data_IF_976896752497
#
_entry.id   IF_976896752497
#
_cell.length_a   1.000
_cell.length_b   1.000
_cell.length_c   1.000
_cell.angle_alpha   90.00
_cell.angle_beta   90.00
_cell.angle_gamma   90.00
#
_symmetry.space_group_name_H-M   'P 1'
#
loop_
_entity.id
_entity.type
_entity.pdbx_description
1 polymer ?
#
# COMPACT_ATOMS: atom_id res chain seq x y z
N UNK A 1 -4.98 0.17 15.90
CA UNK A 1 -5.93 -0.07 15.02
C UNK A 1 -5.78 0.44 13.51
N UNK A 2 -5.83 -0.84 12.81
CA UNK A 2 -5.66 -0.15 11.05
C UNK A 2 -6.61 0.39 10.67
N UNK A 3 -6.11 1.61 9.73
CA UNK A 3 -6.68 2.49 9.43
C UNK A 3 -6.68 2.61 7.62
N UNK A 4 -7.76 3.08 6.99
CA UNK A 4 -7.62 2.87 5.57
C UNK A 4 -7.70 4.32 4.78
N UNK A 5 -6.75 4.82 4.18
CA UNK A 5 -7.09 6.04 3.49
C UNK A 5 -7.34 6.23 2.11
N UNK A 6 -7.96 6.21 1.20
CA UNK A 6 -8.10 6.78 -0.19
C UNK A 6 -8.34 7.95 -0.25
N UNK A 7 -8.30 8.72 -1.47
CA UNK A 7 -8.40 9.74 -2.11
C UNK A 7 -9.45 10.42 -2.04
N UNK A 8 -10.44 9.35 -1.44
CA UNK A 8 -12.07 10.18 -0.79
C UNK A 8 -12.11 10.09 0.53
N UNK A 9 -11.47 9.35 0.95
CA UNK A 9 -11.54 9.13 2.27
C UNK A 9 -10.44 9.06 3.58
N UNK A 10 -10.49 9.35 4.50
CA UNK A 10 -9.33 9.32 5.40
C UNK A 10 -9.77 8.47 7.30
N UNK A 11 -9.02 7.77 7.43
CA UNK A 11 -9.32 7.15 8.56
C UNK A 11 -10.26 6.48 8.60
N UNK A 12 -10.80 5.35 7.78
CA UNK A 12 -12.02 4.78 8.06
C UNK A 12 -11.43 2.99 8.12
N UNK A 13 -12.22 2.61 9.19
CA UNK A 13 -12.12 1.11 9.61
C UNK A 13 -12.42 0.58 8.48
N UNK A 14 -12.04 -0.48 7.91
CA UNK A 14 -12.51 -1.18 7.19
C UNK A 14 -12.10 -3.13 7.19
N UNK A 15 -13.09 -3.90 7.19
CA UNK A 15 -12.54 -5.18 7.48
C UNK A 15 -11.69 -5.52 5.73
N UNK A 16 -10.74 -6.62 6.32
CA UNK A 16 -9.85 -7.15 5.05
C UNK A 16 -10.66 -7.27 3.71
N UNK A 17 -11.96 -7.82 3.54
CA UNK A 17 -12.82 -8.19 2.79
C UNK A 17 -13.50 -6.76 1.98
N UNK A 18 -13.62 -5.71 2.55
CA UNK A 18 -13.70 -4.34 2.47
C UNK A 18 -12.50 -3.85 1.33
N UNK A 19 -11.29 -4.00 2.12
CA UNK A 19 -9.92 -2.83 1.72
C UNK A 19 -9.46 -4.54 0.54
N UNK A 20 -10.26 -5.25 0.02
CA UNK A 20 -9.69 -5.99 -1.37
C UNK A 20 -10.86 -5.89 -1.92
N UNK A 21 -11.86 -5.73 -1.87
CA UNK A 21 -12.59 -4.73 -2.59
C UNK A 21 -12.67 -3.39 -3.41
N UNK A 22 -12.76 -2.48 -2.10
CA UNK A 22 -11.48 -1.26 -3.17
C UNK A 22 -10.08 -1.45 -4.02
N UNK A 23 -9.62 -2.22 -3.73
CA UNK A 23 -7.99 -2.57 -4.62
C UNK A 23 -8.51 -3.04 -6.15
N UNK A 24 -9.54 -4.39 -6.02
CA UNK A 24 -9.90 -4.97 -7.15
C UNK A 24 -10.79 -3.38 -8.29
N UNK A 25 -11.55 -2.61 -7.37
CA UNK A 25 -12.23 -1.48 -8.01
C UNK A 25 -11.63 -0.06 -8.49
N UNK A 26 -10.33 -0.14 -7.84
CA UNK A 26 -9.87 0.71 -8.01
C UNK A 26 -9.57 1.52 -9.77
N UNK A 27 -9.42 0.38 -11.29
CA UNK A 27 -9.59 1.13 -12.24
C UNK A 27 -11.35 1.98 -12.53
N UNK A 28 -11.92 1.53 -11.68
CA UNK A 28 -13.49 2.02 -11.76
C UNK A 28 -14.20 2.74 -10.69
N UNK A 29 -13.97 2.95 -9.21
CA UNK A 29 -14.71 3.38 -8.64
C UNK A 29 -14.20 5.32 -8.46
N UNK A 30 -12.84 5.43 -9.52
CA UNK A 30 -12.60 6.90 -9.07
C UNK A 30 -11.40 7.02 -8.10
N UNK A 31 -11.17 6.01 -7.29
CA UNK A 31 -10.35 5.75 -6.40
C UNK A 31 -8.96 5.65 -6.87
N UNK A 32 -8.20 6.37 -6.41
CA UNK A 32 -6.42 6.98 -7.10
C UNK A 32 -5.91 6.10 -6.41
N UNK A 33 -5.89 5.56 -4.93
CA UNK A 33 -4.92 4.96 -4.16
C UNK A 33 -5.55 4.34 -2.99
N UNK A 34 -5.05 3.48 -2.29
CA UNK A 34 -5.40 2.88 -0.94
C UNK A 34 -4.19 2.80 -0.43
N UNK A 35 -4.15 3.79 0.90
CA UNK A 35 -3.54 3.14 2.14
C UNK A 35 -3.70 2.75 3.24
N UNK A 36 -2.89 1.73 3.56
CA UNK A 36 -3.38 0.95 5.09
C UNK A 36 -2.36 1.15 5.99
N UNK A 37 -2.59 1.91 7.22
CA UNK A 37 -1.76 1.83 7.96
C UNK A 37 -2.31 1.71 9.84
N UNK A 38 -1.17 1.55 10.42
CA UNK A 38 -1.55 1.53 12.01
C UNK A 38 -2.05 2.77 12.60
N UNK A 39 -2.57 3.23 13.63
CA UNK A 39 -2.65 4.62 14.01
C UNK A 39 -2.07 4.68 15.29
N UNK A 40 -1.66 3.94 16.29
CA UNK A 40 -0.68 3.93 16.45
C UNK A 40 0.08 4.64 16.77
N UNK A 41 0.96 5.71 17.68
CA UNK A 41 1.87 6.38 17.37
C UNK A 41 2.89 5.56 17.13
N UNK A 42 3.46 4.61 17.68
CA UNK A 42 4.73 3.59 17.72
C UNK A 42 5.21 3.12 16.54
N UNK A 43 3.88 2.80 15.32
CA UNK A 43 3.83 2.57 14.11
C UNK A 43 3.47 3.20 13.09
N UNK A 44 4.43 3.57 12.07
CA UNK A 44 5.03 4.74 11.27
C UNK A 44 4.78 4.07 10.25
N UNK A 45 4.73 2.66 9.98
CA UNK A 45 4.97 2.52 8.54
C UNK A 45 3.66 2.32 7.90
N UNK A 46 3.62 2.16 6.87
CA UNK A 46 2.20 1.62 5.30
C UNK A 46 2.97 0.82 4.88
N UNK A 47 1.42 0.28 4.63
CA UNK A 47 1.38 -0.18 2.53
C UNK A 47 0.46 0.59 1.77
N UNK A 48 0.90 0.78 0.58
CA UNK A 48 0.04 1.38 -0.29
C UNK A 48 0.04 0.70 -1.58
N UNK A 49 -0.99 0.90 -2.57
CA UNK A 49 -1.10 0.73 -3.83
C UNK A 49 -2.04 1.85 -4.94
N UNK A 50 -1.05 1.51 -6.17
CA UNK A 50 -2.06 2.13 -7.07
C UNK A 50 -1.95 1.85 -8.60
N UNK A 51 -2.79 2.36 -9.37
CA UNK A 51 -2.59 1.91 -10.75
C UNK A 51 -1.18 2.47 -11.19
N UNK A 52 -0.34 2.06 -11.75
CA UNK A 52 1.05 2.40 -12.75
C UNK A 52 0.49 3.29 -13.76
N UNK A 53 -0.36 3.19 -14.49
CA UNK A 53 -0.81 4.13 -15.70
C UNK A 53 -2.60 4.03 -15.18
N UNK A 54 -3.30 5.39 -14.77
CA UNK A 54 -4.59 5.10 -14.78
C UNK A 54 -5.11 5.33 -16.00
N UNK A 55 -4.63 5.85 -17.07
CA UNK A 55 -4.68 6.12 -18.58
C UNK A 55 -5.45 4.84 -19.17
N UNK A 56 -4.66 3.43 -18.84
CA UNK A 56 -4.64 2.15 -19.13
C UNK A 56 -6.33 1.34 -18.89
N UNK A 57 -6.54 1.84 -17.21
CA UNK A 57 -8.14 1.55 -16.41
C UNK A 57 -7.74 0.19 -16.21
N UNK A 58 -8.49 -1.11 -16.17
CA UNK A 58 -8.16 -2.14 -16.07
C UNK A 58 -6.74 -2.95 -16.24
N UNK A 59 -6.23 -2.18 -17.15
CA UNK A 59 -4.76 -3.47 -18.20
C UNK A 59 -3.84 -2.97 -17.02
N UNK A 60 -3.97 -1.38 -16.39
CA UNK A 60 -3.10 -0.89 -15.90
C UNK A 60 -2.37 -1.76 -14.93
N UNK A 61 -0.65 -1.90 -15.62
CA UNK A 61 -0.62 -2.66 -13.31
C UNK A 61 -1.08 -2.21 -12.34
N UNK A 62 -0.59 -2.96 -11.27
CA UNK A 62 -0.59 -1.92 -10.00
C UNK A 62 0.34 -1.78 -9.41
N UNK A 63 1.06 -0.56 -8.68
CA UNK A 63 2.30 -0.23 -8.27
C UNK A 63 2.22 -0.59 -6.63
N UNK A 64 2.42 -1.17 -6.03
CA UNK A 64 2.90 -1.99 -4.73
C UNK A 64 3.60 -0.86 -3.95
N UNK A 65 3.77 -0.26 -2.79
CA UNK A 65 4.75 0.31 -2.01
C UNK A 65 4.64 0.18 -0.21
N UNK A 66 5.41 -0.17 -0.24
CA UNK A 66 5.52 0.03 1.82
C UNK A 66 6.93 0.80 2.04
N UNK A 67 6.75 1.32 3.23
CA UNK A 67 7.09 1.87 3.87
C UNK A 67 7.82 1.53 5.59
N UNK A 68 8.70 1.28 5.58
CA UNK A 68 9.16 0.41 7.08
C UNK A 68 9.74 1.57 8.29
N UNK A 69 9.83 1.70 9.50
CA UNK A 69 10.64 3.02 9.94
C UNK A 69 11.42 1.88 10.77
N UNK A 70 12.53 2.40 10.84
CA UNK A 70 13.83 1.61 12.02
C UNK A 70 13.46 2.86 13.02
N UNK A 71 13.69 3.70 12.91
CA UNK A 71 13.40 4.72 13.93
C UNK A 71 12.43 6.00 13.37
N UNK A 72 12.21 7.09 14.46
CA UNK A 72 11.31 7.82 13.93
C UNK A 72 11.74 8.74 12.81
N UNK A 73 13.60 8.61 12.81
CA UNK A 73 13.97 9.59 11.01
C UNK A 73 14.47 8.46 10.40
N UNK A 74 14.42 7.36 10.76
CA UNK A 74 15.13 6.40 9.29
C UNK A 74 13.85 5.28 8.53
N UNK A 75 14.07 4.86 7.69
CA UNK A 75 13.09 4.50 7.33
C UNK A 75 14.16 3.59 6.12
N UNK A 76 13.21 2.37 5.13
CA UNK A 76 13.27 1.82 4.37
C UNK A 76 11.85 2.12 3.29
N UNK A 77 12.34 2.35 2.39
CA UNK A 77 10.76 2.01 0.85
C UNK A 77 10.72 1.40 0.24
N UNK A 78 10.24 0.12 -0.17
CA UNK A 78 10.13 -0.91 -1.38
C UNK A 78 9.17 -0.47 -1.98
N UNK A 79 9.23 -0.82 -3.60
CA UNK A 79 8.65 -0.83 -4.43
C UNK A 79 8.54 -2.16 -5.30
N UNK A 80 6.79 -2.36 -5.81
CA UNK A 80 6.96 -4.00 -6.49
C UNK A 80 5.66 -3.84 -7.72
N UNK A 81 6.12 -4.16 -8.90
CA UNK A 81 4.87 -3.96 -9.57
C UNK A 81 4.35 -5.18 -9.91
N UNK A 82 3.02 -5.08 -9.87
CA UNK A 82 2.13 -6.03 -9.61
C UNK A 82 0.84 -6.17 -10.54
N UNK A 83 0.70 -7.48 -11.71
CA UNK A 83 0.27 -7.08 -12.43
C UNK A 83 -1.20 -7.10 -13.00
N UNK A 84 -1.87 -7.89 -11.57
CA UNK A 84 -3.16 -7.97 -11.08
C UNK A 84 -3.52 -7.91 -9.55
N UNK A 85 -4.77 -7.15 -8.85
CA UNK A 85 -4.86 -6.81 -8.01
C UNK A 85 -5.36 -8.19 -7.30
N UNK A 86 -5.31 -9.57 -7.42
CA UNK A 86 -4.76 -10.65 -6.34
C UNK A 86 -3.42 -10.89 -6.18
N UNK A 87 -2.61 -10.26 -7.03
CA UNK A 87 -1.35 -10.51 -6.46
C UNK A 87 -0.81 -9.25 -5.40
N UNK A 88 -1.72 -8.28 -5.15
CA UNK A 88 -1.61 -7.61 -4.01
C UNK A 88 -2.23 -7.72 -2.90
N UNK A 89 -3.19 -8.83 -2.73
CA UNK A 89 -4.23 -9.23 -1.77
C UNK A 89 -3.13 -9.43 -0.44
N UNK A 90 -2.11 -10.63 -0.47
CA UNK A 90 -1.17 -11.34 0.03
C UNK A 90 -0.32 -10.25 1.11
N UNK A 91 0.14 -9.23 0.41
CA UNK A 91 0.81 -8.32 1.27
C UNK A 91 -0.02 -7.15 1.70
N UNK A 92 -1.11 -6.63 1.54
CA UNK A 92 -2.32 -5.92 2.61
C UNK A 92 -2.98 -6.79 3.20
N UNK A 93 -3.03 -7.76 3.31
CA UNK A 93 -3.27 -9.23 4.73
C UNK A 93 -2.19 -9.28 5.64
N UNK A 94 -0.82 -9.41 5.32
CA UNK A 94 0.34 -9.46 5.80
C UNK A 94 -0.03 -8.41 6.91
N UNK A 95 0.16 -7.07 5.97
CA UNK A 95 0.16 -6.35 7.08
C UNK A 95 -0.99 -5.97 7.72
N UNK A 96 -2.14 -6.06 7.55
CA UNK A 96 -2.98 -5.95 8.04
C UNK A 96 -3.18 -7.00 9.48
N UNK A 97 -2.81 -7.88 9.31
CA UNK A 97 -2.06 -9.21 10.71
C UNK A 97 -1.66 -8.83 11.43
N UNK A 98 -0.27 -8.08 11.44
CA UNK A 98 1.10 -7.81 11.91
C UNK A 98 1.75 -9.00 11.26
N UNK A 99 1.90 -9.53 10.23
CA UNK A 99 2.66 -10.57 9.55
C UNK A 99 3.90 -9.74 9.21
N UNK A 100 4.97 -10.03 9.44
CA UNK A 100 6.16 -9.19 8.27
C UNK A 100 6.30 -9.59 7.43
N UNK A 101 6.25 -8.69 6.32
CA UNK A 101 6.63 -8.87 4.87
C UNK A 101 7.87 -9.08 5.01
N UNK A 102 8.08 -10.29 3.62
CA UNK A 102 9.18 -10.44 2.74
C UNK A 102 9.65 -9.77 1.77
N UNK A 103 10.70 -8.96 1.41
CA UNK A 103 11.27 -7.83 0.26
C UNK A 103 12.45 -8.96 -0.59
N UNK A 104 11.80 -10.22 -0.65
CA UNK A 104 13.14 -10.35 -1.42
C UNK A 104 12.92 -10.57 -2.78
N UNK A 105 11.55 -10.00 -3.42
CA UNK A 105 11.54 -9.48 -4.86
C UNK A 105 11.25 -7.99 -4.94
N UNK A 106 10.81 -7.43 -3.96
CA UNK A 106 10.85 -5.61 -4.06
C UNK A 106 11.78 -5.35 -4.23
N UNK A 107 11.87 -4.32 -4.99
CA UNK A 107 13.08 -2.50 -5.11
C UNK A 107 13.11 -2.24 -3.75
N UNK A 108 14.16 -2.06 -3.32
CA UNK A 108 14.58 -0.85 -2.18
C UNK A 108 14.69 0.99 -3.54
N UNK A 109 13.97 1.58 -2.54
CA UNK A 109 13.64 3.12 -3.10
C UNK A 109 13.66 3.88 -2.70
N UNK A 110 14.70 3.89 -1.49
CA UNK A 110 14.51 4.53 -0.19
C UNK A 110 15.71 5.97 -0.17
N UNK A 111 16.19 5.44 -1.17
CA UNK A 111 17.00 7.03 -1.84
C UNK A 111 16.64 7.89 -2.45
N UNK A 112 15.25 7.91 -3.08
CA UNK A 112 14.27 8.60 -3.73
C UNK A 112 13.69 9.65 -3.21
N UNK A 113 13.11 8.83 -1.75
CA UNK A 113 12.90 9.91 -0.57
C UNK A 113 13.51 10.99 0.63
N UNK A 114 14.89 10.62 0.34
CA UNK A 114 16.17 11.17 1.03
C UNK A 114 16.91 12.06 0.18
N UNK A 115 16.65 13.83 0.72
CA UNK A 115 17.03 14.80 -0.11
C UNK A 115 18.13 15.48 0.54
N UNK A 116 19.14 15.53 0.12
CA UNK A 116 20.60 16.08 0.61
C UNK A 116 20.30 17.60 1.04
#
# INVERSE_FOLDING_TARGET
MKKVDTNKYTKLTLSLERIRAIITELPHNGHRFVVLYDDKPDKQGYIQTILEDDTLGEQSPYLLETRVYHTEDTFSHYRKSCAKAQEIFPYFEDFYKDIPLSYENWEEVTKEFLED
#
